data_IF_819442642479
#
_entry.id   IF_819442642479
#
_cell.length_a   1.000
_cell.length_b   1.000
_cell.length_c   1.000
_cell.angle_alpha   90.00
_cell.angle_beta   90.00
_cell.angle_gamma   90.00
#
_symmetry.space_group_name_H-M   'P 1'
#
loop_
_entity.id
_entity.type
_entity.pdbx_description
1 polymer ?
#
# COMPACT_ATOMS: atom_id res chain seq x y z
N UNK A 1 70.97 -21.49 28.38
CA UNK A 1 70.28 -20.03 27.55
C UNK A 1 69.17 -20.16 26.93
N UNK A 2 68.66 -18.59 27.05
CA UNK A 2 66.87 -18.23 26.57
C UNK A 2 66.65 -19.29 25.61
N UNK A 3 64.98 -19.60 24.84
CA UNK A 3 63.92 -19.30 25.52
C UNK A 3 62.81 -20.40 24.52
N UNK A 4 61.70 -20.14 24.42
CA UNK A 4 60.56 -19.55 24.88
C UNK A 4 59.42 -19.87 25.02
N UNK A 5 58.25 -19.52 25.26
CA UNK A 5 56.88 -19.96 25.46
C UNK A 5 55.91 -19.84 24.22
N UNK A 6 55.13 -20.55 23.71
CA UNK A 6 53.93 -21.20 24.28
C UNK A 6 52.99 -20.98 22.80
N UNK A 7 52.03 -21.69 22.80
CA UNK A 7 50.78 -21.76 24.08
C UNK A 7 50.04 -22.71 24.52
N UNK A 8 49.55 -23.13 25.80
CA UNK A 8 48.34 -24.75 26.25
C UNK A 8 46.92 -24.19 26.36
N UNK A 9 45.99 -25.30 25.68
CA UNK A 9 44.84 -24.80 25.40
C UNK A 9 44.27 -25.81 26.34
N UNK A 10 43.29 -25.49 27.05
CA UNK A 10 42.52 -26.75 28.11
C UNK A 10 41.08 -26.54 27.84
N UNK A 11 40.31 -27.56 28.16
CA UNK A 11 38.78 -28.04 27.94
C UNK A 11 38.20 -28.19 29.28
N UNK A 12 36.86 -27.38 29.40
CA UNK A 12 36.36 -27.40 30.39
C UNK A 12 34.52 -27.25 30.20
N UNK A 13 33.65 -27.66 29.48
CA UNK A 13 32.48 -27.66 29.48
C UNK A 13 31.27 -27.01 30.65
N UNK A 14 29.91 -26.78 29.99
CA UNK A 14 28.61 -26.51 30.70
C UNK A 14 27.91 -25.52 30.80
N UNK A 15 26.82 -25.45 30.34
CA UNK A 15 25.59 -24.55 30.51
C UNK A 15 24.81 -24.86 31.71
N UNK A 16 23.66 -24.30 32.51
CA UNK A 16 22.79 -23.46 32.15
C UNK A 16 22.35 -22.30 32.58
N UNK A 17 21.35 -21.29 31.41
CA UNK A 17 20.15 -20.90 31.84
C UNK A 17 19.85 -19.34 32.92
N UNK A 18 18.90 -18.53 32.10
CA UNK A 18 18.34 -17.67 32.81
C UNK A 18 19.55 -15.95 32.97
N UNK A 19 18.25 -14.88 32.12
CA UNK A 19 17.86 -13.88 32.67
C UNK A 19 19.14 -12.80 32.82
N UNK A 20 18.53 -11.53 32.40
CA UNK A 20 18.53 -10.17 32.93
C UNK A 20 19.88 -9.36 32.76
N UNK A 21 20.15 -8.52 32.00
CA UNK A 21 20.79 -6.97 31.79
C UNK A 21 20.61 -6.39 30.57
N UNK A 22 20.15 -5.58 30.16
CA UNK A 22 19.64 -4.46 29.80
C UNK A 22 20.62 -3.83 29.13
N UNK A 23 19.85 -3.12 28.03
CA UNK A 23 20.15 -2.07 27.34
C UNK A 23 20.98 -0.45 27.91
N UNK A 24 21.89 -0.62 26.59
CA UNK A 24 22.51 1.56 26.46
C UNK A 24 23.22 0.96 25.26
N UNK A 25 23.39 1.47 23.90
CA UNK A 25 23.45 2.67 23.78
C UNK A 25 22.26 3.63 22.92
N UNK A 26 21.85 4.73 23.10
CA UNK A 26 20.99 5.99 21.97
C UNK A 26 21.75 6.47 20.68
N UNK A 27 20.99 6.40 19.93
CA UNK A 27 21.25 7.90 19.43
C UNK A 27 20.21 8.84 18.66
N UNK A 28 20.26 9.91 18.66
CA UNK A 28 19.65 10.45 19.15
C UNK A 28 18.49 10.85 18.74
N UNK A 29 16.96 10.35 19.26
CA UNK A 29 15.71 11.17 18.46
C UNK A 29 16.05 12.53 19.85
N UNK A 30 15.01 13.59 19.59
CA UNK A 30 15.08 14.77 20.08
C UNK A 30 13.99 14.36 21.05
N UNK A 31 14.86 15.10 22.68
CA UNK A 31 13.76 14.41 23.40
C UNK A 31 12.51 14.76 24.24
N UNK A 32 11.91 14.97 23.05
CA UNK A 32 10.13 15.60 23.35
C UNK A 32 9.01 14.69 23.11
N UNK A 33 9.44 13.08 22.64
CA UNK A 33 8.29 12.16 22.11
C UNK A 33 8.74 10.86 22.22
N UNK A 34 9.17 10.43 23.36
CA UNK A 34 9.19 9.15 24.61
C UNK A 34 7.90 8.88 24.40
N UNK A 35 7.49 7.62 24.11
CA UNK A 35 5.83 7.24 24.15
C UNK A 35 6.04 6.85 25.10
N UNK A 36 4.66 7.41 25.63
CA UNK A 36 3.96 8.00 27.33
C UNK A 36 3.17 6.67 27.66
N UNK A 37 3.11 5.74 28.38
CA UNK A 37 2.73 4.52 29.36
C UNK A 37 1.21 4.68 29.14
N UNK A 38 0.93 5.45 29.61
CA UNK A 38 -0.89 5.93 29.60
C UNK A 38 -0.83 7.15 28.93
N UNK A 39 -2.56 7.68 28.83
CA UNK A 39 -2.86 8.78 27.90
C UNK A 39 -4.55 8.80 28.39
N UNK A 40 -4.65 9.97 28.82
CA UNK A 40 -6.21 10.15 28.73
C UNK A 40 -7.02 10.26 27.49
N UNK A 41 -7.61 9.47 27.61
CA UNK A 41 -8.12 9.73 25.85
C UNK A 41 -9.50 9.71 26.01
N UNK A 42 -10.22 11.16 25.42
CA UNK A 42 -11.83 11.05 25.09
C UNK A 42 -11.87 11.15 23.69
N UNK A 43 -13.20 11.19 23.50
CA UNK A 43 -13.75 11.18 22.45
C UNK A 43 -15.25 11.77 22.05
N UNK A 44 -15.03 12.78 21.25
CA UNK A 44 -16.83 13.71 20.75
C UNK A 44 -16.70 13.83 19.49
N UNK A 45 -17.90 13.62 19.18
CA UNK A 45 -18.75 13.44 18.33
C UNK A 45 -19.16 15.17 18.12
N UNK A 46 -18.55 15.62 17.41
CA UNK A 46 -19.06 17.40 17.18
C UNK A 46 -20.11 17.35 15.89
N UNK A 47 -21.23 18.11 16.45
CA UNK A 47 -22.57 17.63 15.59
C UNK A 47 -22.33 19.50 14.61
N UNK A 48 -23.04 19.60 13.84
CA UNK A 48 -23.01 20.39 13.10
C UNK A 48 -24.87 21.35 13.88
N UNK A 49 -25.07 22.55 13.71
CA UNK A 49 -25.91 23.33 14.45
C UNK A 49 -27.11 23.14 13.36
N UNK A 50 -26.91 22.92 11.57
CA UNK A 50 -27.89 22.64 10.66
C UNK A 50 -28.21 21.20 10.65
N UNK A 51 -27.23 20.52 10.35
CA UNK A 51 -27.44 19.12 10.11
C UNK A 51 -27.22 18.17 11.45
N UNK A 52 -27.76 17.69 12.08
CA UNK A 52 -26.95 16.74 12.78
C UNK A 52 -26.59 15.13 12.97
N UNK A 53 -26.28 14.79 11.76
CA UNK A 53 -25.76 13.63 11.00
C UNK A 53 -24.17 13.84 11.74
N UNK A 54 -24.11 12.46 12.31
CA UNK A 54 -22.68 12.75 13.05
C UNK A 54 -21.20 12.60 11.68
N UNK A 55 -20.63 13.80 10.98
CA UNK A 55 -19.82 13.84 10.20
C UNK A 55 -18.52 14.14 10.66
N UNK A 56 -18.41 14.39 12.32
CA UNK A 56 -16.95 14.74 12.42
C UNK A 56 -16.68 14.06 14.00
N UNK A 57 -16.10 13.36 14.20
CA UNK A 57 -15.91 12.42 15.76
C UNK A 57 -14.19 13.14 15.67
N UNK A 58 -13.90 13.53 17.05
CA UNK A 58 -12.62 13.98 17.60
C UNK A 58 -12.17 12.92 18.44
N UNK A 59 -11.03 12.39 18.26
CA UNK A 59 -10.14 11.85 19.45
C UNK A 59 -9.37 12.88 19.85
N UNK A 60 -9.05 12.76 21.46
CA UNK A 60 -8.00 14.00 21.87
C UNK A 60 -7.40 12.44 23.24
N UNK A 61 -6.54 12.20 23.14
CA UNK A 61 -5.18 11.51 23.78
C UNK A 61 -4.32 12.38 24.63
N UNK A 62 -4.84 12.72 25.69
CA UNK A 62 -3.65 14.06 26.36
C UNK A 62 -2.84 12.90 27.31
N UNK A 63 -1.53 13.18 27.07
CA UNK A 63 -0.55 12.70 28.01
C UNK A 63 0.14 13.96 28.46
N UNK A 64 1.37 13.37 29.43
CA UNK A 64 2.08 15.00 30.59
C UNK A 64 2.25 15.89 29.89
N UNK A 65 2.53 15.72 28.69
CA UNK A 65 3.64 16.83 27.79
C UNK A 65 3.47 16.63 26.51
N UNK A 66 1.92 16.32 26.27
CA UNK A 66 1.71 15.94 25.18
C UNK A 66 0.15 15.47 24.73
N UNK A 67 -0.40 16.01 23.74
CA UNK A 67 -1.54 15.84 23.15
C UNK A 67 -1.83 15.35 21.58
N UNK A 68 -2.21 14.31 21.63
CA UNK A 68 -2.45 13.44 19.95
C UNK A 68 -3.78 13.88 19.60
N UNK A 69 -4.23 14.98 18.64
CA UNK A 69 -5.69 14.91 18.30
C UNK A 69 -5.68 14.00 16.67
N UNK A 70 -7.22 13.25 16.89
CA UNK A 70 -7.54 12.67 15.66
C UNK A 70 -9.06 13.02 14.84
N UNK A 71 -9.09 14.00 14.00
CA UNK A 71 -9.83 14.31 13.52
C UNK A 71 -10.90 13.37 12.43
N UNK A 72 -11.51 12.69 13.01
CA UNK A 72 -12.26 11.72 11.54
C UNK A 72 -13.34 12.81 10.97
N UNK A 73 -14.05 12.74 9.81
CA UNK A 73 -14.74 13.28 8.61
C UNK A 73 -15.22 12.35 8.06
N UNK A 74 -16.83 12.65 7.73
CA UNK A 74 -17.23 11.68 6.64
C UNK A 74 -17.76 13.16 5.85
N UNK A 75 -17.06 14.44 6.00
CA UNK A 75 -18.01 15.38 4.87
C UNK A 75 -16.61 15.79 3.39
N UNK A 76 -17.36 14.70 2.55
CA UNK A 76 -17.05 14.19 1.36
C UNK A 76 -16.34 13.63 1.60
N UNK A 77 -14.79 13.21 0.99
CA UNK A 77 -13.93 12.00 0.97
C UNK A 77 -13.89 11.58 2.69
N UNK A 78 -13.85 10.09 3.02
CA UNK A 78 -13.42 9.92 4.21
C UNK A 78 -12.10 10.11 4.44
N UNK A 79 -12.44 11.23 6.15
CA UNK A 79 -11.09 11.59 6.06
C UNK A 79 -10.03 11.48 7.39
N UNK A 80 -9.25 11.51 7.97
CA UNK A 80 -8.79 11.41 9.30
C UNK A 80 -7.76 12.33 8.81
N UNK A 81 -7.68 13.42 10.12
CA UNK A 81 -6.64 14.73 10.46
C UNK A 81 -5.95 14.02 11.93
N UNK A 82 -4.44 13.97 11.51
CA UNK A 82 -3.98 13.45 12.63
C UNK A 82 -3.07 14.86 13.22
N UNK A 83 -2.84 15.33 14.16
CA UNK A 83 -1.87 16.84 14.97
C UNK A 83 -1.72 16.32 16.27
N UNK A 84 -0.28 16.28 16.58
CA UNK A 84 0.83 16.44 17.24
C UNK A 84 0.92 17.24 17.87
N UNK A 85 0.51 17.59 19.43
CA UNK A 85 1.16 18.88 20.08
C UNK A 85 2.04 19.13 21.53
N UNK A 86 3.02 20.13 21.78
CA UNK A 86 3.66 19.50 22.80
C UNK A 86 3.28 20.13 24.48
N UNK A 87 1.93 20.46 24.42
CA UNK A 87 1.13 20.53 25.41
C UNK A 87 0.00 19.54 25.81
N UNK A 88 0.03 19.94 26.93
CA UNK A 88 -1.61 18.95 27.47
C UNK A 88 -2.60 20.03 27.29
N UNK A 89 -2.65 20.61 27.27
CA UNK A 89 -3.51 22.15 27.26
C UNK A 89 -4.11 22.56 25.73
N UNK A 90 -3.70 21.75 24.74
CA UNK A 90 -4.27 21.83 23.23
C UNK A 90 -5.44 21.37 23.09
N UNK A 91 -6.56 22.24 22.65
CA UNK A 91 -7.80 22.20 22.12
C UNK A 91 -7.73 22.25 20.79
N UNK A 92 -8.93 21.46 20.14
CA UNK A 92 -9.49 21.45 18.56
C UNK A 92 -10.80 22.59 18.59
N UNK A 93 -10.37 23.50 17.93
CA UNK A 93 -11.92 24.72 17.47
C UNK A 93 -12.04 24.43 16.08
N UNK A 94 -13.32 24.32 16.02
CA UNK A 94 -14.00 24.17 14.77
C UNK A 94 -15.03 25.06 14.92
N UNK A 95 -15.24 25.94 13.34
CA UNK A 95 -15.83 27.11 13.04
C UNK A 95 -16.98 26.35 11.75
N UNK A 96 -17.93 25.83 12.47
CA UNK A 96 -18.89 25.03 11.09
C UNK A 96 -19.21 26.47 9.81
N UNK A 97 -19.50 27.39 10.42
CA UNK A 97 -19.85 28.68 9.28
C UNK A 97 -18.83 28.87 8.12
N UNK A 98 -17.48 28.77 8.87
CA UNK A 98 -16.24 28.55 7.87
C UNK A 98 -16.07 27.17 7.09
N UNK A 99 -15.46 26.00 8.17
CA UNK A 99 -15.87 25.13 7.16
C UNK A 99 -16.77 24.36 6.23
N UNK A 100 -17.58 24.97 6.59
CA UNK A 100 -18.79 24.57 5.37
C UNK A 100 -19.45 25.90 4.05
N UNK A 101 -18.08 27.00 4.10
CA UNK A 101 -17.94 27.68 3.13
C UNK A 101 -17.38 27.30 2.00
N UNK A 102 -17.32 28.22 0.84
CA UNK A 102 -16.17 27.71 0.05
C UNK A 102 -14.81 28.10 -0.06
N UNK A 103 -14.84 28.88 0.99
CA UNK A 103 -13.31 29.17 1.80
C UNK A 103 -12.79 28.57 3.02
N UNK A 104 -12.94 27.42 3.20
CA UNK A 104 -13.06 26.29 4.75
C UNK A 104 -11.19 26.72 5.35
N UNK A 105 -10.35 26.93 4.78
CA UNK A 105 -9.17 27.67 5.36
C UNK A 105 -9.63 27.64 6.68
N UNK A 106 -8.84 27.25 7.94
CA UNK A 106 -9.19 27.89 9.74
C UNK A 106 -10.68 27.19 10.01
N UNK A 107 -11.51 26.82 9.01
CA UNK A 107 -12.47 26.04 9.75
C UNK A 107 -12.20 24.90 11.05
N UNK A 108 -11.15 24.08 10.78
CA UNK A 108 -10.66 23.50 11.82
C UNK A 108 -9.26 23.48 12.32
N UNK A 109 -9.04 24.11 13.12
CA UNK A 109 -8.10 24.58 14.22
C UNK A 109 -7.28 23.87 15.50
N UNK A 110 -6.13 23.32 15.47
CA UNK A 110 -5.74 22.92 16.76
C UNK A 110 -5.06 24.11 17.64
N UNK A 111 -5.41 24.57 18.85
CA UNK A 111 -4.97 25.82 19.74
C UNK A 111 -4.06 25.41 20.77
N UNK A 112 -2.54 26.02 21.17
CA UNK A 112 -2.46 27.25 20.68
C UNK A 112 -1.76 26.57 18.97
N UNK A 113 -1.47 26.89 18.13
CA UNK A 113 -0.76 26.62 16.72
C UNK A 113 0.63 26.51 17.28
N UNK A 114 0.91 27.16 17.74
CA UNK A 114 2.89 27.19 18.50
C UNK A 114 3.36 25.89 18.76
N UNK A 115 2.23 25.54 19.49
CA UNK A 115 2.22 23.91 20.01
C UNK A 115 2.56 22.79 19.55
N UNK A 116 1.95 22.92 18.07
CA UNK A 116 2.27 22.01 16.79
C UNK A 116 2.88 21.52 16.64
N UNK A 117 3.63 19.87 16.76
CA UNK A 117 4.75 19.66 16.55
C UNK A 117 4.68 18.68 15.16
N UNK A 118 3.45 18.33 14.90
CA UNK A 118 3.23 17.25 13.30
C UNK A 118 1.75 17.72 12.97
N UNK A 119 1.43 17.95 11.82
CA UNK A 119 -0.15 17.48 11.35
C UNK A 119 0.24 17.09 9.90
N UNK A 120 -1.03 16.14 9.66
CA UNK A 120 -1.02 15.16 8.98
C UNK A 120 -2.38 14.89 8.48
N UNK A 121 -3.04 14.77 6.90
CA UNK A 121 -4.01 14.01 6.84
C UNK A 121 -4.43 12.57 6.04
N UNK A 122 -4.83 12.07 6.07
CA UNK A 122 -5.36 10.66 5.21
C UNK A 122 -6.67 10.67 5.13
N UNK A 123 -6.32 10.56 3.36
CA UNK A 123 -7.91 10.67 2.76
C UNK A 123 -8.35 9.28 1.74
N UNK A 124 -9.54 8.77 2.19
CA UNK A 124 -9.98 7.99 1.09
C UNK A 124 -10.19 8.33 -0.09
N UNK A 125 -10.09 9.57 -0.81
CA UNK A 125 -10.55 10.05 -2.04
C UNK A 125 -11.10 9.59 -3.06
N UNK A 126 -11.18 8.38 -3.45
CA UNK A 126 -12.23 8.36 -4.27
C UNK A 126 -12.56 6.40 -3.87
N UNK A 127 -13.85 6.31 -3.94
CA UNK A 127 -14.20 5.12 -4.23
C UNK A 127 -15.23 5.26 -5.81
N UNK A 128 -14.75 4.18 -6.33
CA UNK A 128 -15.45 4.02 -7.73
C UNK A 128 -15.95 2.97 -8.36
N UNK A 129 -17.33 2.80 -8.42
CA UNK A 129 -17.83 1.46 -9.22
C UNK A 129 -18.39 1.54 -10.47
N UNK A 130 -18.03 0.48 -10.95
CA UNK A 130 -18.02 0.22 -12.48
C UNK A 130 -19.35 -0.56 -12.59
N UNK A 131 -19.74 -0.25 -13.96
CA UNK A 131 -21.10 -1.18 -15.19
C UNK A 131 -20.74 -1.88 -16.46
N UNK A 132 -19.23 -2.22 -16.59
CA UNK A 132 -18.62 -2.72 -17.47
C UNK A 132 -17.07 -2.90 -17.49
N UNK A 133 -16.86 -3.85 -18.05
CA UNK A 133 -15.17 -3.77 -18.02
C UNK A 133 -14.11 -2.52 -19.04
N UNK A 134 -13.73 -2.25 -18.48
CA UNK A 134 -12.79 -1.09 -19.04
C UNK A 134 -11.58 -0.64 -17.77
N UNK A 135 -10.41 0.80 -18.21
CA UNK A 135 -9.40 0.71 -17.92
C UNK A 135 -9.57 2.32 -16.96
N UNK A 136 -9.38 3.10 -16.08
CA UNK A 136 -8.99 4.57 -15.80
C UNK A 136 -7.87 4.58 -16.93
N UNK A 137 -8.21 5.88 -16.96
CA UNK A 137 -7.06 6.71 -17.54
C UNK A 137 -5.56 7.10 -16.73
N UNK A 138 -5.66 7.10 -15.81
CA UNK A 138 -4.37 7.28 -14.84
C UNK A 138 -4.34 5.92 -14.28
N UNK A 139 -2.74 6.20 -14.33
CA UNK A 139 -2.15 4.91 -13.94
C UNK A 139 -2.32 4.68 -12.50
N UNK A 140 -2.59 3.20 -11.68
CA UNK A 140 -2.04 2.29 -12.71
C UNK A 140 -2.58 1.25 -13.30
N UNK A 141 -3.94 2.02 -13.67
CA UNK A 141 -5.10 1.68 -14.95
C UNK A 141 -5.48 -0.15 -14.62
N UNK A 142 -5.28 -0.20 -13.43
CA UNK A 142 -6.26 -1.24 -12.97
C UNK A 142 -7.58 -1.97 -14.02
N UNK A 143 -7.55 -3.24 -14.24
CA UNK A 143 -8.57 -3.32 -15.47
C UNK A 143 -9.67 -3.98 -14.04
N UNK A 144 -10.89 -2.70 -13.97
CA UNK A 144 -12.24 -3.21 -13.64
C UNK A 144 -13.46 -3.90 -14.29
N UNK A 145 -14.15 -4.39 -13.51
CA UNK A 145 -15.17 -5.01 -14.15
C UNK A 145 -16.71 -4.45 -13.26
N UNK A 146 -18.18 -5.01 -13.38
CA UNK A 146 -19.41 -4.83 -13.27
C UNK A 146 -18.96 -5.13 -11.34
N UNK A 147 -18.01 -5.95 -11.07
CA UNK A 147 -18.42 -6.89 -9.56
C UNK A 147 -16.89 -6.26 -8.87
N UNK A 148 -16.63 -5.62 -9.75
CA UNK A 148 -15.30 -4.70 -8.26
C UNK A 148 -15.52 -2.91 -8.55
N UNK A 149 -14.63 -2.37 -7.48
CA UNK A 149 -14.70 -1.67 -6.64
C UNK A 149 -13.18 -1.01 -6.72
N UNK A 150 -12.82 0.21 -7.20
CA UNK A 150 -11.50 0.95 -6.91
C UNK A 150 -11.61 1.56 -6.28
N UNK A 151 -10.59 1.38 -4.76
CA UNK A 151 -10.18 2.44 -3.69
C UNK A 151 -8.66 3.15 -4.36
N UNK A 152 -9.05 4.36 -4.08
CA UNK A 152 -8.05 5.26 -3.48
C UNK A 152 -7.22 6.02 -2.27
N UNK A 153 -6.50 5.60 -1.78
CA UNK A 153 -5.91 6.40 -1.28
C UNK A 153 -4.87 7.02 -1.05
N UNK A 154 -5.07 8.29 -0.31
CA UNK A 154 -3.85 9.54 -1.03
C UNK A 154 -3.64 10.28 0.54
N UNK A 155 -1.73 10.59 0.90
CA UNK A 155 -1.34 10.66 1.90
C UNK A 155 -0.63 12.46 1.49
N UNK A 156 -1.65 13.21 1.85
CA UNK A 156 -0.67 14.39 1.41
C UNK A 156 -0.60 15.33 2.48
N UNK A 157 0.46 16.49 2.50
CA UNK A 157 0.97 17.45 3.42
C UNK A 157 1.37 17.18 4.87
N UNK A 158 1.35 15.90 4.89
CA UNK A 158 2.38 15.57 6.15
C UNK A 158 3.67 15.42 6.49
N UNK A 159 4.02 16.42 7.28
CA UNK A 159 5.48 16.14 7.71
C UNK A 159 6.43 14.74 8.40
N UNK A 160 7.21 14.49 7.19
CA UNK A 160 7.89 13.22 8.16
C UNK A 160 8.67 13.48 9.17
N UNK A 161 8.76 12.36 9.84
CA UNK A 161 9.65 12.28 11.21
C UNK A 161 11.13 12.33 11.41
N UNK A 162 11.49 12.43 9.61
CA UNK A 162 13.23 11.61 9.55
C UNK A 162 13.05 12.26 7.78
N UNK A 163 14.11 12.86 7.25
CA UNK A 163 14.28 12.81 6.08
C UNK A 163 14.03 11.91 4.81
N UNK A 164 14.03 10.86 5.43
CA UNK A 164 13.74 9.51 3.62
C UNK A 164 12.51 8.45 5.48
N UNK A 165 11.11 9.11 5.40
CA UNK A 165 10.33 8.53 5.98
C UNK A 165 9.38 7.37 5.15
N UNK A 166 10.07 6.65 4.98
CA UNK A 166 8.93 5.46 4.27
C UNK A 166 7.51 5.54 4.91
N UNK A 167 6.57 5.64 4.39
CA UNK A 167 5.38 5.30 4.71
C UNK A 167 4.58 3.45 4.58
N UNK A 168 3.37 3.38 5.44
CA UNK A 168 3.01 2.53 5.05
C UNK A 168 1.44 2.45 5.40
N UNK A 169 0.72 1.06 5.38
CA UNK A 169 -0.86 1.16 5.90
C UNK A 169 -0.76 -0.36 6.23
N UNK A 170 -1.70 -0.31 7.33
CA UNK A 170 -2.05 -1.36 7.83
C UNK A 170 -3.09 -1.94 7.38
N UNK A 171 -3.42 -3.26 6.80
CA UNK A 171 -4.89 -3.78 6.20
C UNK A 171 -5.19 -4.83 6.65
N UNK A 172 -6.27 -4.51 7.25
CA UNK A 172 -7.46 -5.96 8.35
C UNK A 172 -8.08 -6.31 6.84
N UNK A 173 -8.02 -7.75 7.08
CA UNK A 173 -9.06 -8.44 6.75
C UNK A 173 -10.03 -9.13 7.62
N UNK A 174 -11.58 -9.60 7.22
CA UNK A 174 -11.82 -10.85 7.88
C UNK A 174 -11.32 -12.12 7.74
N UNK A 175 -10.81 -12.84 8.45
CA UNK A 175 -10.29 -14.09 8.06
C UNK A 175 -11.41 -15.39 7.62
N UNK A 176 -10.98 -16.24 6.77
CA UNK A 176 -11.70 -17.54 7.00
C UNK A 176 -10.82 -18.60 7.13
N UNK A 177 -11.26 -19.10 8.51
CA UNK A 177 -10.28 -20.01 9.52
C UNK A 177 -10.20 -21.62 8.73
N UNK A 178 -8.84 -21.95 9.12
CA UNK A 178 -8.07 -21.66 10.09
C UNK A 178 -6.79 -20.45 9.88
N UNK A 179 -6.33 -20.90 8.48
CA UNK A 179 -5.62 -19.63 7.63
C UNK A 179 -5.47 -18.86 7.41
N UNK A 180 -4.64 -18.05 7.49
CA UNK A 180 -4.95 -16.46 6.34
C UNK A 180 -4.76 -16.83 5.42
N UNK A 181 -5.08 -16.17 3.82
CA UNK A 181 -4.67 -16.05 2.82
C UNK A 181 -3.30 -15.29 2.03
N UNK A 182 -2.64 -15.75 1.30
CA UNK A 182 -1.80 -15.52 0.67
C UNK A 182 -1.83 -14.51 -0.65
N UNK A 183 -1.15 -13.24 -0.40
CA UNK A 183 -0.68 -12.41 -1.83
C UNK A 183 0.00 -13.66 -2.93
N UNK A 184 -1.00 -13.41 -4.01
CA UNK A 184 -0.50 -14.43 -5.26
C UNK A 184 0.06 -13.27 -6.03
N UNK A 185 1.32 -13.08 -6.70
CA UNK A 185 1.93 -12.40 -7.50
C UNK A 185 1.60 -13.20 -8.94
N UNK A 186 0.87 -12.21 -9.72
CA UNK A 186 0.93 -12.57 -11.19
C UNK A 186 1.51 -11.78 -12.09
N UNK A 187 2.19 -12.56 -13.45
CA UNK A 187 2.82 -11.65 -13.91
C UNK A 187 2.48 -11.49 -15.32
N UNK A 188 2.85 -10.39 -15.86
CA UNK A 188 2.51 -10.21 -17.24
C UNK A 188 3.83 -9.66 -17.97
N UNK A 189 4.12 -10.21 -19.30
CA UNK A 189 5.23 -9.24 -20.44
C UNK A 189 4.89 -7.85 -20.56
N UNK A 190 3.10 -7.78 -20.29
CA UNK A 190 2.99 -6.41 -20.86
C UNK A 190 2.86 -5.21 -19.80
N UNK A 191 3.45 -4.08 -20.22
CA UNK A 191 3.48 -2.76 -18.96
C UNK A 191 2.83 -1.48 -19.62
N UNK A 192 2.47 -1.95 -20.86
CA UNK A 192 1.10 -0.49 -21.67
C UNK A 192 0.29 0.03 -20.66
N UNK A 193 -0.32 -0.65 -19.84
CA UNK A 193 -1.31 -0.42 -18.67
C UNK A 193 -0.83 0.30 -17.58
N UNK A 194 0.94 -0.16 -17.21
CA UNK A 194 1.08 0.44 -16.24
C UNK A 194 3.03 0.02 -16.13
N UNK A 195 3.96 1.42 -17.01
CA UNK A 195 5.01 1.47 -17.54
C UNK A 195 5.97 0.71 -16.29
N UNK A 196 6.36 0.00 -16.70
CA UNK A 196 7.65 -0.94 -16.03
C UNK A 196 7.41 -1.68 -14.36
N UNK A 197 5.65 -1.78 -14.53
CA UNK A 197 5.23 -2.90 -13.50
C UNK A 197 4.39 -3.80 -14.17
N UNK A 198 5.43 -5.26 -14.24
CA UNK A 198 5.22 -6.44 -15.29
C UNK A 198 4.60 -7.31 -14.25
N UNK A 199 3.82 -7.00 -13.02
CA UNK A 199 3.28 -7.68 -12.01
C UNK A 199 2.02 -7.01 -11.31
N UNK A 200 0.97 -7.82 -10.90
CA UNK A 200 -0.29 -7.92 -10.13
C UNK A 200 -0.47 -8.51 -9.16
N UNK A 201 -0.70 -7.76 -8.04
CA UNK A 201 -0.51 -8.43 -6.30
C UNK A 201 -2.13 -9.02 -6.28
N UNK A 202 -2.30 -10.53 -6.17
CA UNK A 202 -3.70 -10.56 -6.09
C UNK A 202 -4.16 -11.59 -4.39
N UNK A 203 -5.11 -10.64 -3.75
CA UNK A 203 -5.48 -11.56 -2.00
C UNK A 203 -6.57 -12.12 -2.78
N UNK A 204 -7.06 -13.44 -2.30
CA UNK A 204 -8.44 -14.36 -2.40
C UNK A 204 -8.71 -14.64 -1.06
N UNK A 205 -10.11 -14.55 -1.03
CA UNK A 205 -10.67 -14.71 0.48
C UNK A 205 -10.95 -16.03 0.43
N UNK A 206 -10.92 -16.96 -0.98
CA UNK A 206 -11.67 -18.14 -0.74
C UNK A 206 -11.61 -19.05 -2.24
N UNK A 207 -11.97 -19.65 -2.40
CA UNK A 207 -12.08 -20.43 -3.74
C UNK A 207 -13.11 -19.52 -4.61
N UNK A 208 -13.03 -19.54 -6.03
CA UNK A 208 -13.49 -18.92 -6.52
C UNK A 208 -14.70 -19.37 -7.25
N UNK A 209 -16.38 -18.43 -7.18
CA UNK A 209 -16.01 -17.18 -7.01
C UNK A 209 -16.05 -16.68 -5.76
N UNK A 210 -15.61 -15.83 -5.15
CA UNK A 210 -14.97 -15.26 -3.72
C UNK A 210 -14.39 -13.89 -3.67
N UNK A 211 -14.80 -13.38 -2.51
CA UNK A 211 -14.64 -11.87 -2.29
C UNK A 211 -12.70 -11.90 -2.62
N UNK A 212 -12.36 -10.92 -3.57
CA UNK A 212 -11.20 -10.52 -3.67
C UNK A 212 -10.28 -9.00 -3.81
N UNK A 213 -9.48 -8.79 -3.91
CA UNK A 213 -8.74 -7.74 -3.76
C UNK A 213 -7.27 -7.89 -4.68
N UNK A 214 -7.17 -6.70 -5.14
CA UNK A 214 -5.99 -6.57 -6.56
C UNK A 214 -5.65 -5.27 -6.75
N UNK A 215 -4.33 -5.20 -6.73
CA UNK A 215 -3.22 -3.94 -6.94
C UNK A 215 -2.13 -4.45 -7.65
N UNK A 216 -1.19 -3.44 -8.03
CA UNK A 216 0.20 -3.60 -8.67
C UNK A 216 0.61 -3.20 -7.39
N UNK A 217 1.91 -3.72 -7.41
CA UNK A 217 3.06 -3.43 -6.68
C UNK A 217 3.41 -2.01 -6.66
N UNK A 218 2.80 -0.46 -7.36
CA UNK A 218 3.59 0.70 -7.37
C UNK A 218 2.23 1.81 -6.42
N UNK A 219 2.96 2.53 -6.12
CA UNK A 219 2.34 3.70 -5.32
C UNK A 219 2.77 5.36 -6.37
N UNK A 220 2.76 6.07 -6.30
CA UNK A 220 3.18 7.79 -6.80
C UNK A 220 3.41 8.33 -5.86
N UNK A 221 4.84 9.67 -5.98
CA UNK A 221 5.15 10.81 -4.92
C UNK A 221 4.35 11.75 -5.56
N UNK A 222 3.60 11.60 -7.05
CA UNK A 222 3.30 12.51 -7.61
C UNK A 222 1.88 12.91 -8.06
N UNK A 223 0.38 13.65 -8.10
CA UNK A 223 -0.37 13.65 -8.47
C UNK A 223 -0.74 13.24 -10.19
N UNK A 224 0.33 13.68 -10.62
CA UNK A 224 0.20 13.53 -12.70
C UNK A 224 0.38 11.74 -12.49
N UNK A 225 0.95 11.18 -11.32
CA UNK A 225 1.45 9.73 -11.71
C UNK A 225 2.38 9.03 -12.74
N UNK A 226 3.29 10.03 -13.13
CA UNK A 226 4.46 9.52 -14.16
C UNK A 226 5.26 8.27 -13.89
N UNK A 227 6.35 7.72 -14.87
CA UNK A 227 6.89 6.90 -14.43
C UNK A 227 7.95 6.83 -13.62
N UNK A 228 8.56 8.29 -13.77
CA UNK A 228 9.48 8.81 -12.74
C UNK A 228 9.18 8.94 -11.41
N UNK A 229 7.23 9.21 -10.80
CA UNK A 229 7.14 9.69 -9.74
C UNK A 229 6.87 8.23 -9.22
N UNK A 230 7.28 6.81 -9.39
CA UNK A 230 6.76 5.59 -9.32
C UNK A 230 7.43 5.03 -7.96
N UNK A 231 6.73 4.35 -7.00
CA UNK A 231 7.43 3.76 -5.96
C UNK A 231 6.71 2.43 -5.81
N UNK A 232 7.84 1.27 -5.50
CA UNK A 232 7.75 -0.08 -5.01
C UNK A 232 6.58 0.04 -3.74
N UNK A 233 5.69 -0.63 -4.26
CA UNK A 233 4.67 -1.00 -2.78
C UNK A 233 4.75 -2.75 -2.39
N UNK A 234 5.73 -2.76 -1.47
CA UNK A 234 5.64 -4.23 -0.65
C UNK A 234 4.31 -4.58 0.09
N UNK A 235 3.87 -5.75 0.19
CA UNK A 235 2.81 -6.33 0.86
C UNK A 235 3.97 -7.56 1.73
N UNK A 236 3.65 -7.42 3.10
CA UNK A 236 4.07 -8.54 4.19
C UNK A 236 3.05 -9.65 3.70
N UNK A 237 4.02 -10.76 4.24
CA UNK A 237 3.05 -11.90 4.48
C UNK A 237 1.66 -11.60 5.08
N UNK A 238 0.37 -12.03 4.96
CA UNK A 238 -0.75 -11.76 5.92
C UNK A 238 -0.49 -12.84 7.23
N UNK A 239 -1.16 -12.35 8.40
CA UNK A 239 -0.65 -12.81 10.01
C UNK A 239 -2.18 -13.33 10.48
N UNK A 240 -2.59 -13.84 11.22
CA UNK A 240 -3.81 -13.82 12.30
C UNK A 240 -3.30 -12.66 13.26
N UNK A 241 -4.48 -11.76 13.74
CA UNK A 241 -3.76 -11.28 14.55
C UNK A 241 -4.11 -11.29 16.26
N UNK A 242 -4.45 -12.70 16.43
CA UNK A 242 -4.47 -13.23 17.76
C UNK A 242 -2.98 -12.81 18.67
N UNK A 243 -2.09 -12.01 17.61
CA UNK A 243 -0.93 -11.43 18.59
C UNK A 243 -0.93 -9.83 18.71
N UNK A 244 -2.26 -9.39 18.33
CA UNK A 244 -1.83 -7.98 18.86
C UNK A 244 -3.94 -7.99 18.69
N UNK A 245 -4.36 -6.42 19.54
CA UNK A 245 -6.05 -6.29 19.92
C UNK A 245 -5.59 -5.22 18.46
N UNK A 246 -6.12 -5.36 17.06
CA UNK A 246 -6.78 -4.53 16.58
C UNK A 246 -7.82 -3.64 16.95
N UNK A 247 -7.93 -2.23 16.52
CA UNK A 247 -8.93 -1.30 16.54
C UNK A 247 -10.45 -1.93 16.48
N UNK A 248 -11.35 -2.00 17.34
CA UNK A 248 -12.68 -2.58 17.18
C UNK A 248 -13.33 -1.42 16.25
N UNK A 249 -13.65 -2.21 14.57
CA UNK A 249 -15.01 -1.65 14.03
C UNK A 249 -16.11 -1.71 14.74
N UNK A 250 -16.60 -0.19 14.66
CA UNK A 250 -17.94 -0.54 15.58
C UNK A 250 -19.04 -1.06 14.25
N UNK A 251 -18.57 -1.36 12.59
CA UNK A 251 -19.60 -1.51 11.48
C UNK A 251 -19.20 -3.08 11.38
N UNK A 252 -18.22 -3.53 11.42
CA UNK A 252 -17.64 -4.98 11.67
C UNK A 252 -18.55 -5.48 12.64
N UNK A 253 -18.61 -4.63 13.81
CA UNK A 253 -18.96 -5.64 15.45
C UNK A 253 -20.80 -5.48 14.81
N UNK A 254 -21.15 -4.67 14.44
CA UNK A 254 -22.80 -4.76 13.76
C UNK A 254 -23.19 -5.62 12.96
N UNK A 255 -22.41 -5.91 11.90
CA UNK A 255 -22.76 -6.74 11.14
C UNK A 255 -22.23 -8.13 11.51
N UNK A 256 -20.95 -8.57 11.85
CA UNK A 256 -20.63 -10.05 12.13
C UNK A 256 -20.49 -10.32 13.24
N UNK A 257 -20.63 -9.46 14.50
CA UNK A 257 -20.72 -9.69 16.06
C UNK A 257 -19.43 -9.55 16.60
N UNK A 258 -18.96 -9.96 17.84
CA UNK A 258 -17.34 -9.55 18.03
C UNK A 258 -17.01 -10.71 17.72
N UNK A 259 -15.81 -10.46 16.35
CA UNK A 259 -15.12 -11.47 15.71
C UNK A 259 -13.76 -11.14 16.17
N UNK A 260 -12.67 -12.48 16.35
CA UNK A 260 -11.68 -12.45 16.72
C UNK A 260 -10.67 -12.46 15.62
N UNK A 261 -11.35 -13.28 14.69
CA UNK A 261 -10.35 -13.74 13.47
C UNK A 261 -10.79 -13.17 11.93
N UNK A 262 -9.13 -11.70 12.40
CA UNK A 262 -8.38 -11.08 11.46
C UNK A 262 -7.25 -11.57 11.13
N UNK A 263 -7.33 -11.17 9.87
CA UNK A 263 -6.01 -11.50 8.96
C UNK A 263 -5.34 -10.00 8.63
N UNK A 264 -4.42 -9.34 9.34
CA UNK A 264 -3.89 -8.35 8.95
C UNK A 264 -2.29 -8.50 8.22
N UNK A 265 -2.15 -7.43 7.39
CA UNK A 265 -0.41 -7.20 6.18
C UNK A 265 -0.70 -6.04 6.36
N UNK A 266 0.81 -5.44 6.28
CA UNK A 266 1.81 -4.30 6.46
C UNK A 266 1.51 -4.03 4.32
N UNK A 267 1.35 -3.28 3.76
CA UNK A 267 2.03 -2.57 2.50
C UNK A 267 2.82 -1.20 2.89
N UNK A 268 3.80 -1.01 2.28
CA UNK A 268 4.98 -0.25 2.59
C UNK A 268 5.09 0.18 1.45
N UNK A 269 5.84 1.80 1.56
CA UNK A 269 5.43 2.61 -0.21
C UNK A 269 6.84 3.42 0.26
N UNK A 270 7.68 2.86 -0.96
CA UNK A 270 9.03 3.41 -1.43
C UNK A 270 9.77 2.88 -0.92
N UNK A 271 11.34 3.14 -1.02
CA UNK A 271 12.77 2.30 -1.03
C UNK A 271 13.54 3.70 -0.38
N UNK A 272 14.52 3.28 0.59
CA UNK A 272 15.14 4.17 1.21
C UNK A 272 16.78 5.17 0.16
N UNK A 273 16.40 4.86 -1.34
CA UNK A 273 16.89 5.66 -2.31
C UNK A 273 16.02 5.98 -3.34
N UNK A 274 16.32 7.09 -4.42
CA UNK A 274 15.02 7.11 -5.49
C UNK A 274 13.91 7.99 -5.31
N UNK A 275 12.67 8.11 -5.77
CA UNK A 275 11.87 9.10 -5.34
C UNK A 275 11.36 8.60 -3.99
N UNK A 276 10.30 9.36 -3.37
CA UNK A 276 9.76 9.17 -1.86
C UNK A 276 9.12 10.16 -2.19
N UNK A 277 7.73 9.88 -0.87
CA UNK A 277 7.47 10.59 0.01
C UNK A 277 7.42 12.40 0.01
N UNK A 278 9.02 12.63 0.57
CA UNK A 278 9.76 13.80 0.57
C UNK A 278 10.01 14.70 0.11
N UNK A 279 9.59 14.04 -1.85
CA UNK A 279 9.68 15.03 -2.75
C UNK A 279 8.94 16.05 -2.92
N UNK A 280 7.23 16.03 -2.76
CA UNK A 280 6.21 16.61 -2.97
C UNK A 280 4.74 16.66 -1.71
N UNK A 281 5.66 15.51 -0.94
CA UNK A 281 4.72 15.38 0.40
C UNK A 281 3.07 14.62 -0.26
N UNK A 282 3.36 13.68 -1.09
CA UNK A 282 2.47 13.11 -1.32
C UNK A 282 2.43 11.81 -1.92
N UNK A 283 1.48 11.03 -1.32
CA UNK A 283 1.66 9.66 -2.15
C UNK A 283 0.19 9.03 -2.37
N UNK A 284 -0.11 8.24 -3.28
CA UNK A 284 -1.41 7.46 -4.23
C UNK A 284 -1.20 6.30 -4.06
N UNK A 285 -1.81 5.79 -3.72
CA UNK A 285 -2.19 4.33 -4.28
C UNK A 285 -3.40 3.66 -4.17
N UNK A 286 -3.20 2.74 -5.15
CA UNK A 286 -5.01 2.04 -5.87
C UNK A 286 -4.98 0.34 -5.35
N UNK A 287 -5.90 0.21 -5.18
CA UNK A 287 -6.40 -1.29 -5.34
C UNK A 287 -8.38 -1.28 -5.82
N UNK A 288 -7.62 -2.37 -6.56
CA UNK A 288 -9.51 -2.96 -6.52
C UNK A 288 -10.02 -3.79 -5.38
N UNK A 289 -11.32 -3.69 -5.01
CA UNK A 289 -11.46 -5.00 -4.24
C UNK A 289 -13.31 -5.40 -4.66
N UNK A 290 -13.23 -6.56 -4.82
CA UNK A 290 -14.68 -7.09 -5.52
C UNK A 290 -15.21 -8.55 -5.24
N UNK A 291 -16.03 -9.05 -5.78
CA UNK A 291 -16.78 -10.36 -5.34
C UNK A 291 -16.97 -11.37 -6.84
N UNK A 292 -16.47 -12.19 -6.93
CA UNK A 292 -16.63 -13.19 -8.44
C UNK A 292 -15.68 -14.05 -8.68
N UNK A 293 -15.00 -13.63 -9.72
CA UNK A 293 -13.62 -14.22 -10.65
C UNK A 293 -12.91 -12.50 -10.87
N UNK A 294 -11.44 -12.78 -10.47
CA UNK A 294 -11.22 -11.32 -10.45
C UNK A 294 -10.87 -11.10 -11.78
N UNK A 295 -10.69 -9.81 -12.61
CA UNK A 295 -10.26 -9.54 -13.56
C UNK A 295 -8.81 -9.66 -14.15
N UNK A 296 -8.40 -10.41 -15.21
CA UNK A 296 -7.63 -10.75 -15.94
C UNK A 296 -6.94 -9.91 -16.85
N UNK A 297 -5.38 -9.49 -16.83
CA UNK A 297 -5.18 -8.67 -17.70
C UNK A 297 -5.15 -9.70 -18.94
N UNK A 298 -5.08 -9.33 -20.42
CA UNK A 298 -4.57 -9.35 -20.90
C UNK A 298 -3.85 -9.10 -22.57
N UNK A 299 -3.01 -9.72 -23.42
CA UNK A 299 -1.86 -8.82 -23.50
C UNK A 299 -2.61 -7.67 -24.51
N UNK A 300 -1.42 -6.48 -24.81
CA UNK A 300 -2.55 -5.63 -25.46
C UNK A 300 -2.12 -6.00 -26.54
N UNK A 301 -2.90 -4.83 -27.97
CA UNK A 301 -3.38 -5.03 -29.33
C UNK A 301 -1.73 -4.23 -30.06
N UNK A 302 -0.81 -3.79 -28.94
CA UNK A 302 0.53 -3.17 -29.51
C UNK A 302 1.40 -4.49 -29.14
N UNK A 303 1.71 -5.07 -28.23
CA UNK A 303 2.48 -6.50 -28.28
C UNK A 303 1.96 -7.48 -28.97
N UNK A 304 0.78 -7.58 -29.12
CA UNK A 304 0.66 -9.06 -29.96
C UNK A 304 0.63 -9.08 -31.29
N UNK A 305 0.67 -7.24 -31.71
CA UNK A 305 1.16 -7.01 -33.35
C UNK A 305 2.87 -6.75 -33.09
N UNK A 306 3.81 -6.58 -32.49
CA UNK A 306 4.82 -6.68 -32.01
C UNK A 306 5.22 -8.50 -32.16
N UNK A 307 4.73 -9.45 -31.52
CA UNK A 307 5.15 -10.48 -31.37
C UNK A 307 4.32 -11.08 -32.70
N UNK A 308 3.37 -10.51 -33.27
CA UNK A 308 2.99 -11.17 -34.63
C UNK A 308 4.33 -10.97 -36.15
N UNK A 309 4.73 -9.65 -35.99
CA UNK A 309 5.64 -8.83 -36.83
C UNK A 309 6.81 -9.92 -36.53
N UNK A 310 7.37 -9.63 -34.96
CA UNK A 310 8.39 -10.71 -34.70
C UNK A 310 8.70 -11.81 -35.13
N UNK A 311 7.88 -12.79 -34.73
CA UNK A 311 7.63 -14.37 -34.94
C UNK A 311 7.01 -14.76 -36.26
N UNK A 312 6.32 -13.80 -36.99
CA UNK A 312 5.70 -14.16 -38.08
C UNK A 312 6.83 -13.99 -39.37
N UNK A 313 7.31 -13.07 -39.51
CA UNK A 313 8.14 -12.74 -40.52
C UNK A 313 9.45 -14.02 -40.56
N UNK A 314 10.41 -14.10 -39.62
CA UNK A 314 10.97 -15.34 -39.39
C UNK A 314 10.37 -16.11 -39.96
N UNK A 315 9.43 -16.88 -39.46
CA UNK A 315 8.33 -17.70 -39.86
C UNK A 315 8.04 -17.91 -40.89
N UNK A 316 7.58 -17.15 -41.95
CA UNK A 316 7.18 -17.10 -43.02
C UNK A 316 8.69 -17.19 -44.32
N UNK A 317 9.84 -16.40 -43.69
CA UNK A 317 11.10 -16.27 -44.19
C UNK A 317 11.20 -18.09 -44.64
N UNK A 318 11.56 -18.55 -43.43
CA UNK A 318 12.00 -19.96 -43.21
C UNK A 318 10.59 -20.91 -43.93
N UNK A 319 9.25 -20.50 -43.80
CA UNK A 319 8.93 -21.19 -44.87
C UNK A 319 8.77 -21.05 -46.01
N UNK A 320 9.03 -20.11 -47.05
CA UNK A 320 9.37 -19.79 -48.38
C UNK A 320 10.60 -20.01 -48.72
N UNK A 321 11.70 -20.36 -47.44
CA UNK A 321 12.68 -20.71 -48.29
C UNK A 321 12.70 -22.43 -47.78
N UNK A 322 12.21 -23.09 -47.45
CA UNK A 322 11.39 -24.84 -47.34
C UNK A 322 11.47 -24.82 -48.20
N UNK A 323 10.56 -23.93 -48.93
CA UNK A 323 9.51 -24.63 -50.16
C UNK A 323 9.76 -24.27 -51.48
N UNK A 324 10.86 -23.36 -51.18
CA UNK A 324 11.80 -23.10 -52.08
C UNK A 324 13.14 -24.11 -52.84
N UNK A 325 13.65 -24.52 -51.77
CA UNK A 325 14.60 -25.70 -51.54
C UNK A 325 13.95 -26.99 -51.67
N UNK A 326 12.65 -27.77 -51.38
CA UNK A 326 12.26 -28.57 -52.21
C UNK A 326 11.29 -28.04 -53.53
N UNK A 327 11.18 -27.47 -54.07
CA UNK A 327 11.05 -26.87 -55.35
C UNK A 327 12.30 -26.84 -56.37
N UNK A 328 13.28 -26.36 -56.28
CA UNK A 328 14.30 -26.29 -56.94
C UNK A 328 15.12 -27.93 -56.57
N UNK A 329 14.81 -28.72 -55.73
CA UNK A 329 15.28 -29.69 -55.52
C UNK A 329 14.89 -30.79 -56.47
N UNK A 330 13.30 -30.78 -57.19
CA UNK A 330 12.32 -31.68 -57.80
C UNK A 330 12.92 -30.74 -59.19
N UNK A 331 13.60 -29.88 -59.49
CA UNK A 331 13.88 -29.36 -60.84
C UNK A 331 15.46 -29.84 -61.33
N UNK A 332 16.56 -30.28 -60.12
CA UNK A 332 17.79 -30.89 -60.50
C UNK A 332 17.35 -32.03 -60.57
N UNK A 333 16.50 -33.17 -60.53
CA UNK A 333 16.31 -34.45 -60.58
C UNK A 333 15.80 -35.00 -61.80
N UNK A 334 15.31 -33.61 -62.79
CA UNK A 334 15.51 -33.95 -64.15
C UNK A 334 17.18 -34.22 -65.06
N UNK A 335 17.79 -35.16 -64.17
CA UNK A 335 18.77 -35.69 -64.94
C UNK A 335 18.62 -36.68 -66.24
N UNK A 336 18.69 -35.94 -67.18
CA UNK A 336 18.62 -36.92 -68.66
C UNK A 336 19.96 -37.76 -68.51
N UNK A 337 20.05 -38.95 -68.47
CA UNK A 337 21.07 -40.16 -68.93
C UNK A 337 21.45 -40.16 -70.92
N UNK A 338 23.16 -39.71 -70.25
CA UNK A 338 23.23 -39.36 -71.60
C UNK A 338 23.42 -41.00 -72.18
N UNK A 339 22.71 -41.46 -72.76
CA UNK A 339 22.89 -42.45 -73.60
C UNK A 339 24.67 -42.60 -74.61
#
# INVERSE_FOLDING_TARGET
>A
MWGHEGPRWGWGRCAPSSMLLLIQLLSAAPFGLLGEETRQVSLEVIPDWQDPSPNLLHIRAVGSNSTLHYVWSSMGPPAVLLVATNTPHSTLTVNWSRLLSPEPDGGLTVLPKNSIQFSSALVFTRVQAFTRSSRPAQAPRLLHSADTCQLEVALFGAYPRGNRSLFGLEVATLGQAPDCPSVQEQRSIDDEYAPAVFKLDQLLWGTLPSGFMQWRPVAFAQRQRGRESSLPCQASPLRPTLAYLLPQSPIVRAFFGPQTDFCAFNLTFGAPTGPGYWDEYYLSWSMLLGVGTPPVDALSPLILGIMAVALGAPGLMLLAGGIFLLLWHKQCSQYQPIN
#
